data_IF_068318514753
#
_entry.id   IF_068318514753
#
_cell.length_a   1.000
_cell.length_b   1.000
_cell.length_c   1.000
_cell.angle_alpha   90.00
_cell.angle_beta   90.00
_cell.angle_gamma   90.00
#
_symmetry.space_group_name_H-M   'P 1'
#
loop_
_entity.id
_entity.type
_entity.pdbx_description
1 polymer ?
#
# COMPACT_ATOMS: atom_id res chain seq x y z
N UNK A 1 -1.07 -3.90 38.21
CA UNK A 1 -1.61 -4.45 37.41
C UNK A 1 -0.27 -4.49 36.16
N UNK A 2 0.05 -5.38 35.82
CA UNK A 2 1.03 -5.82 35.00
C UNK A 2 1.27 -5.43 33.17
N UNK A 3 1.59 -3.93 33.26
CA UNK A 3 1.64 -3.00 31.61
C UNK A 3 2.41 -4.19 30.62
N UNK A 4 1.72 -5.34 30.24
CA UNK A 4 2.38 -6.46 29.16
C UNK A 4 2.46 -5.42 28.05
N UNK A 5 3.62 -5.47 27.41
CA UNK A 5 3.56 -4.67 25.60
C UNK A 5 3.42 -6.39 25.18
N UNK A 6 2.73 -6.09 24.03
CA UNK A 6 2.41 -6.97 22.60
C UNK A 6 3.51 -6.39 22.16
N UNK A 7 4.60 -7.51 21.75
CA UNK A 7 5.57 -7.31 20.68
C UNK A 7 5.09 -7.98 19.34
N UNK A 8 4.64 -8.34 18.28
CA UNK A 8 4.57 -9.23 17.14
C UNK A 8 4.32 -10.29 17.41
N UNK A 9 2.25 -10.24 18.23
CA UNK A 9 1.61 -11.06 18.86
C UNK A 9 2.11 -11.64 19.97
N UNK A 10 3.36 -11.62 20.44
CA UNK A 10 3.40 -12.02 21.80
C UNK A 10 4.08 -11.23 22.88
N UNK A 11 3.57 -11.43 24.06
CA UNK A 11 3.74 -10.95 25.12
C UNK A 11 5.35 -11.05 25.98
N UNK A 12 5.49 -9.80 25.48
CA UNK A 12 7.02 -9.82 25.64
C UNK A 12 7.51 -9.78 26.59
N UNK A 13 7.67 -10.59 27.70
CA UNK A 13 8.26 -10.50 28.86
C UNK A 13 9.52 -9.60 28.61
N UNK A 14 10.61 -10.31 28.17
CA UNK A 14 11.50 -9.15 27.17
C UNK A 14 11.57 -7.38 27.51
N UNK A 15 10.57 -7.00 27.52
CA UNK A 15 10.44 -5.63 27.56
C UNK A 15 10.16 -5.42 29.22
N UNK A 16 9.33 -6.40 29.77
CA UNK A 16 9.36 -6.23 31.57
C UNK A 16 10.45 -6.38 31.88
N UNK A 17 11.36 -6.88 31.29
CA UNK A 17 13.04 -7.38 32.18
C UNK A 17 13.82 -5.89 32.18
N UNK A 18 13.27 -4.81 31.22
CA UNK A 18 13.94 -3.80 30.85
C UNK A 18 12.98 -2.65 32.09
N UNK A 19 11.76 -3.24 32.34
CA UNK A 19 10.82 -1.80 33.10
C UNK A 19 10.69 -0.21 32.04
N UNK A 20 10.46 -0.91 30.70
CA UNK A 20 10.08 0.19 29.82
C UNK A 20 8.76 0.91 30.31
N UNK A 21 9.01 2.76 30.93
CA UNK A 21 8.29 3.15 31.07
C UNK A 21 6.99 3.39 29.94
N UNK A 22 6.03 2.69 30.52
CA UNK A 22 4.55 3.49 29.14
C UNK A 22 4.90 4.74 29.13
N UNK A 23 4.44 5.11 28.05
CA UNK A 23 4.00 6.71 27.72
C UNK A 23 5.12 7.52 28.14
N UNK A 24 6.91 7.07 28.37
CA UNK A 24 7.36 8.14 28.73
C UNK A 24 8.64 8.07 26.81
N UNK A 25 8.87 9.18 26.93
CA UNK A 25 9.59 9.52 25.21
C UNK A 25 11.09 8.84 25.35
N UNK A 26 11.74 8.12 26.52
CA UNK A 26 13.15 7.81 26.15
C UNK A 26 13.12 6.56 27.51
N UNK A 27 13.50 5.75 27.12
CA UNK A 27 14.23 4.36 28.12
C UNK A 27 15.56 3.79 27.59
N UNK A 28 16.13 2.91 28.59
CA UNK A 28 17.19 1.81 28.27
C UNK A 28 16.68 0.86 27.08
N UNK A 29 17.71 0.82 26.26
CA UNK A 29 17.57 0.01 24.71
C UNK A 29 17.12 -1.61 25.25
N UNK A 30 16.08 -2.55 25.47
CA UNK A 30 16.00 -3.88 25.81
C UNK A 30 17.32 -4.17 24.54
N UNK A 31 17.43 -3.87 23.67
CA UNK A 31 18.31 -4.91 22.70
C UNK A 31 20.22 -4.62 22.75
N UNK A 32 20.61 -4.08 23.54
CA UNK A 32 22.01 -4.00 23.45
C UNK A 32 22.26 -2.82 25.37
N UNK A 33 21.24 -2.66 26.08
CA UNK A 33 21.57 -2.30 26.92
C UNK A 33 22.33 -3.17 28.27
N UNK A 34 22.10 -4.47 28.02
CA UNK A 34 22.69 -5.64 28.91
C UNK A 34 23.75 -6.10 28.46
N UNK A 35 24.06 -5.85 27.65
CA UNK A 35 25.51 -5.96 26.78
C UNK A 35 26.86 -4.53 27.18
N UNK A 36 26.37 -3.68 27.38
CA UNK A 36 27.09 -2.33 27.56
C UNK A 36 27.77 -2.70 29.50
N UNK A 37 29.18 -1.16 29.22
CA UNK A 37 29.63 -1.52 30.46
C UNK A 37 28.95 -1.34 31.61
N UNK A 38 28.84 -1.75 32.76
CA UNK A 38 28.14 -1.88 33.99
C UNK A 38 27.98 -0.36 34.55
N UNK A 39 28.32 0.82 34.19
CA UNK A 39 27.81 2.02 34.54
C UNK A 39 27.31 2.70 33.81
N UNK A 40 27.07 1.76 32.20
CA UNK A 40 26.23 2.40 31.18
C UNK A 40 24.92 1.79 30.87
N UNK A 41 25.10 0.72 31.85
CA UNK A 41 23.64 -0.33 31.85
C UNK A 41 22.28 0.43 31.50
N UNK A 42 21.88 1.33 32.70
CA UNK A 42 20.92 2.11 33.15
C UNK A 42 20.95 3.46 32.01
N UNK A 43 21.96 3.60 31.46
CA UNK A 43 21.66 5.42 30.64
C UNK A 43 20.76 4.47 29.52
N UNK A 44 19.90 5.89 29.63
CA UNK A 44 18.46 5.82 28.58
C UNK A 44 19.62 6.37 27.44
N UNK A 45 19.11 5.47 26.35
CA UNK A 45 19.45 5.87 25.25
C UNK A 45 18.70 5.01 23.88
N UNK A 46 17.68 4.79 24.25
CA UNK A 46 16.26 4.70 23.29
C UNK A 46 15.28 5.70 23.42
N UNK A 47 14.99 6.33 22.32
CA UNK A 47 14.03 7.23 22.09
C UNK A 47 12.23 6.61 21.76
N UNK A 48 11.36 6.65 22.25
CA UNK A 48 9.83 5.83 22.09
C UNK A 48 8.92 6.95 22.03
N UNK A 49 8.35 5.88 20.72
CA UNK A 49 7.02 6.62 20.35
C UNK A 49 5.87 5.62 20.46
N UNK A 50 5.04 5.84 21.66
CA UNK A 50 4.28 5.10 21.98
C UNK A 50 3.03 5.33 21.12
N UNK A 51 2.96 5.99 19.81
CA UNK A 51 1.62 6.38 18.87
C UNK A 51 1.82 5.20 17.72
N UNK A 52 3.19 5.46 17.64
CA UNK A 52 3.86 4.38 16.12
C UNK A 52 4.12 3.24 16.85
N UNK A 53 3.88 2.76 18.15
CA UNK A 53 4.94 1.63 18.97
C UNK A 53 5.78 1.39 18.20
N UNK A 54 6.91 1.87 17.83
CA UNK A 54 8.09 2.15 18.00
C UNK A 54 9.04 2.54 18.56
N UNK A 55 10.25 1.91 19.23
CA UNK A 55 11.61 2.47 19.79
C UNK A 55 13.03 2.64 18.71
N UNK A 56 13.82 3.52 19.09
CA UNK A 56 14.98 4.01 18.18
C UNK A 56 15.92 3.83 19.27
N UNK A 57 17.09 3.28 19.48
CA UNK A 57 18.24 3.04 19.57
C UNK A 57 19.09 3.95 19.33
N UNK A 58 19.75 4.93 19.97
CA UNK A 58 21.26 5.87 19.38
C UNK A 58 22.06 5.49 19.63
N UNK A 59 22.30 4.56 20.85
CA UNK A 59 23.74 3.60 20.71
C UNK A 59 23.77 2.27 20.09
N UNK A 60 22.94 1.65 19.69
CA UNK A 60 23.07 0.46 18.53
C UNK A 60 22.66 0.82 17.34
N UNK A 61 21.45 1.68 16.91
CA UNK A 61 21.03 2.39 15.65
C UNK A 61 20.00 1.48 15.07
N UNK A 62 19.69 0.96 16.39
CA UNK A 62 18.68 -0.58 15.78
C UNK A 62 17.18 0.04 16.39
N UNK A 63 16.25 -0.19 15.64
CA UNK A 63 14.44 -0.29 15.92
C UNK A 63 14.60 -1.26 16.76
N UNK A 64 13.20 -1.01 17.05
CA UNK A 64 12.54 -2.51 18.30
C UNK A 64 10.94 -1.88 17.83
N UNK A 65 10.01 -2.94 18.05
CA UNK A 65 8.47 -2.77 18.28
C UNK A 65 8.16 -2.74 20.00
N UNK A 66 7.40 -1.39 20.26
CA UNK A 66 7.11 -0.96 21.38
C UNK A 66 5.49 -2.18 21.68
N UNK A 67 5.01 -2.29 20.52
CA UNK A 67 3.38 -2.81 20.45
C UNK A 67 3.02 -2.78 18.99
N UNK A 68 2.62 -4.11 18.63
CA UNK A 68 2.02 -4.53 17.91
C UNK A 68 1.07 -3.15 17.54
N UNK A 69 1.10 -2.85 15.72
CA UNK A 69 0.21 -1.40 15.53
C UNK A 69 -1.31 -1.68 15.59
N UNK A 70 -1.88 -1.72 16.29
CA UNK A 70 -3.41 -1.95 16.03
C UNK A 70 -4.04 -1.13 15.50
N UNK A 71 -3.98 -0.73 14.26
CA UNK A 71 -5.03 -0.19 13.63
C UNK A 71 -5.84 0.48 14.64
N UNK A 72 -6.13 1.49 14.99
CA UNK A 72 -7.09 2.20 15.87
C UNK A 72 -7.98 2.16 15.27
N UNK A 73 -9.34 1.69 15.89
CA UNK A 73 -10.19 0.90 14.82
C UNK A 73 -10.63 0.83 13.62
N UNK A 74 -10.73 -0.72 13.37
CA UNK A 74 -11.29 -1.24 12.59
C UNK A 74 -12.56 -0.88 12.66
N UNK A 75 -13.14 0.12 12.74
CA UNK A 75 -14.53 0.31 12.49
C UNK A 75 -14.53 -0.28 10.84
N UNK A 76 -15.83 -1.33 11.01
CA UNK A 76 -16.16 -1.68 9.86
C UNK A 76 -16.22 -0.60 8.61
N UNK A 77 -15.14 -0.45 8.36
CA UNK A 77 -15.00 0.22 6.85
C UNK A 77 -15.46 -0.27 6.13
N UNK A 78 -16.90 0.39 5.86
CA UNK A 78 -17.58 -0.05 4.44
C UNK A 78 -16.87 0.36 3.47
N UNK A 79 -16.44 -0.13 2.57
CA UNK A 79 -15.84 0.57 0.98
C UNK A 79 -16.64 0.05 0.47
N UNK A 80 -16.24 1.62 -1.04
CA UNK A 80 -17.68 1.33 -1.55
C UNK A 80 -16.77 0.65 -2.79
N UNK A 81 -17.63 -0.02 -3.18
CA UNK A 81 -17.12 -1.01 -4.88
C UNK A 81 -17.93 -0.06 -6.02
N UNK A 82 -17.31 0.15 -6.92
CA UNK A 82 -17.57 0.54 -8.57
C UNK A 82 -18.46 -0.46 -8.89
N UNK A 83 -19.76 -0.14 -9.30
CA UNK A 83 -20.61 -0.85 -10.07
C UNK A 83 -19.88 -1.24 -11.31
N UNK A 84 -19.64 -2.25 -12.06
CA UNK A 84 -19.26 -2.94 -13.39
C UNK A 84 -20.98 -2.16 -14.10
N UNK A 85 -20.65 -1.61 -15.03
CA UNK A 85 -21.48 -1.20 -16.26
C UNK A 85 -22.03 -2.21 -17.00
N UNK A 86 -23.30 -2.70 -17.00
CA UNK A 86 -23.40 -4.13 -17.51
C UNK A 86 -23.00 -4.37 -19.09
N UNK A 87 -22.50 -4.05 -19.85
CA UNK A 87 -21.91 -3.22 -20.84
C UNK A 87 -20.46 -3.32 -21.36
N UNK A 88 -19.76 -3.26 -20.15
CA UNK A 88 -18.21 -3.15 -20.30
C UNK A 88 -17.56 -4.78 -21.16
N UNK A 89 -17.84 -4.64 -22.44
CA UNK A 89 -17.05 -4.93 -23.40
C UNK A 89 -16.11 -3.50 -23.27
N UNK A 90 -14.54 -4.34 -23.92
CA UNK A 90 -13.52 -3.14 -22.94
C UNK A 90 -13.78 -2.60 -24.15
N UNK A 91 -14.36 -2.26 -25.18
CA UNK A 91 -14.56 -1.59 -26.04
C UNK A 91 -13.40 -0.03 -26.67
N UNK A 92 -12.05 -0.57 -25.81
CA UNK A 92 -11.62 0.55 -27.15
C UNK A 92 -11.78 1.13 -27.51
N UNK A 93 -12.54 2.41 -27.57
CA UNK A 93 -12.46 3.06 -28.84
C UNK A 93 -11.15 3.77 -29.50
N UNK A 94 -10.63 3.54 -30.79
CA UNK A 94 -9.61 3.67 -31.87
C UNK A 94 -8.49 4.57 -30.80
N UNK A 95 -9.09 5.91 -30.53
CA UNK A 95 -7.97 6.45 -30.61
C UNK A 95 -7.17 6.35 -28.79
N UNK A 96 -7.74 6.05 -27.95
CA UNK A 96 -7.07 5.68 -26.91
C UNK A 96 -5.90 4.17 -27.51
N UNK A 97 -6.93 3.53 -28.10
CA UNK A 97 -5.57 2.05 -28.49
C UNK A 97 -4.67 2.73 -29.52
N UNK A 98 -4.95 3.52 -30.36
CA UNK A 98 -3.77 4.36 -30.53
C UNK A 98 -2.89 4.74 -29.76
N UNK A 99 -3.13 5.52 -28.96
CA UNK A 99 -2.81 6.21 -27.71
C UNK A 99 -1.45 5.09 -26.52
N UNK A 100 -1.85 4.25 -26.37
CA UNK A 100 -1.37 2.96 -26.27
C UNK A 100 -0.88 2.30 -27.09
N UNK A 101 -0.59 1.86 -28.36
CA UNK A 101 0.26 1.60 -29.74
C UNK A 101 1.31 2.86 -29.89
N UNK A 102 1.02 4.10 -29.78
CA UNK A 102 2.38 4.82 -29.75
C UNK A 102 3.30 4.50 -28.89
N UNK A 103 2.63 4.18 -27.60
CA UNK A 103 3.67 3.90 -26.69
C UNK A 103 4.45 2.67 -26.43
N UNK A 104 3.88 1.36 -27.58
CA UNK A 104 4.04 0.04 -27.43
C UNK A 104 3.85 -0.94 -26.74
N UNK A 105 2.56 -0.40 -26.62
CA UNK A 105 1.27 -1.04 -25.75
C UNK A 105 0.41 -2.16 -26.66
N UNK A 106 0.31 -2.94 -26.89
CA UNK A 106 -1.06 -3.57 -27.42
C UNK A 106 -2.47 -3.84 -26.84
N UNK A 107 -3.01 -3.89 -28.16
CA UNK A 107 -4.27 -4.35 -27.39
C UNK A 107 -4.82 -5.40 -26.21
N UNK A 108 -3.85 -6.14 -26.48
CA UNK A 108 -3.82 -7.48 -25.74
C UNK A 108 -3.41 -7.15 -24.44
N UNK A 109 -2.41 -6.63 -24.42
CA UNK A 109 -2.32 -5.83 -23.26
C UNK A 109 -3.43 -5.33 -22.44
N UNK A 110 -3.52 -3.99 -23.05
CA UNK A 110 -4.64 -3.44 -22.48
C UNK A 110 -5.88 -4.34 -22.21
N UNK A 111 -6.39 -5.50 -22.59
CA UNK A 111 -7.77 -6.19 -22.56
C UNK A 111 -7.32 -6.98 -21.23
N UNK A 112 -6.11 -7.42 -21.30
CA UNK A 112 -5.71 -8.25 -20.21
C UNK A 112 -5.46 -7.82 -18.67
N UNK A 113 -5.06 -6.38 -19.08
CA UNK A 113 -4.85 -5.45 -17.73
C UNK A 113 -6.64 -5.03 -17.45
N UNK A 114 -7.31 -5.11 -17.86
CA UNK A 114 -8.72 -4.48 -17.91
C UNK A 114 -8.96 -3.26 -17.48
N UNK A 115 -8.22 -2.86 -19.01
CA UNK A 115 -7.99 -1.02 -18.90
C UNK A 115 -9.53 -0.97 -19.91
N UNK A 116 -10.10 0.19 -19.48
CA UNK A 116 -11.17 0.86 -19.94
C UNK A 116 -11.21 1.93 -20.24
N UNK A 117 -12.67 2.54 -20.86
CA UNK A 117 -12.97 4.01 -21.38
C UNK A 117 -13.86 4.48 -21.29
N UNK A 118 -14.37 5.81 -20.56
CA UNK A 118 -15.45 6.55 -20.74
C UNK A 118 -15.42 7.63 -19.81
N UNK A 119 -16.85 8.10 -20.20
CA UNK A 119 -16.99 9.67 -19.28
C UNK A 119 -16.76 9.09 -18.40
N UNK A 120 -16.44 10.43 -17.06
CA UNK A 120 -16.18 10.76 -15.79
C UNK A 120 -15.61 12.25 -15.49
N UNK A 121 -16.76 12.69 -14.34
CA UNK A 121 -16.25 13.84 -13.95
C UNK A 121 -14.62 13.67 -13.21
N UNK A 122 -14.43 15.13 -13.41
CA UNK A 122 -13.10 15.11 -12.99
C UNK A 122 -13.06 16.46 -11.95
N UNK A 123 -12.75 16.47 -10.91
CA UNK A 123 -12.57 17.69 -9.95
C UNK A 123 -11.82 18.78 -10.77
N UNK A 124 -10.23 18.58 -11.11
CA UNK A 124 -9.31 19.41 -11.38
C UNK A 124 -10.12 20.34 -12.80
N UNK A 125 -10.91 19.66 -13.66
CA UNK A 125 -11.45 20.12 -15.13
C UNK A 125 -12.68 20.92 -14.63
N UNK A 126 -14.04 20.57 -13.51
CA UNK A 126 -14.81 21.00 -12.89
C UNK A 126 -15.95 20.57 -13.77
N UNK A 127 -15.97 19.51 -15.19
CA UNK A 127 -16.44 18.76 -15.63
C UNK A 127 -16.62 17.55 -16.20
N UNK A 128 -17.23 16.47 -16.52
CA UNK A 128 -17.18 15.39 -17.43
C UNK A 128 -15.99 15.55 -18.31
N UNK A 129 -14.90 14.82 -18.51
CA UNK A 129 -13.93 14.64 -19.38
C UNK A 129 -14.25 12.84 -20.01
N UNK A 130 -13.51 12.36 -21.09
CA UNK A 130 -13.18 11.11 -21.63
C UNK A 130 -12.21 10.73 -20.60
N UNK A 131 -12.01 9.45 -20.39
CA UNK A 131 -11.06 9.00 -18.81
C UNK A 131 -10.57 7.51 -19.71
N UNK A 132 -9.20 7.42 -19.66
CA UNK A 132 -9.26 5.69 -19.53
C UNK A 132 -9.50 5.33 -17.94
N UNK A 133 -9.44 4.56 -18.00
CA UNK A 133 -10.43 3.70 -16.36
C UNK A 133 -9.33 2.42 -16.31
N UNK A 134 -8.76 2.40 -15.25
CA UNK A 134 -7.14 1.49 -14.85
C UNK A 134 -8.26 0.54 -13.80
N UNK A 135 -8.69 -0.69 -13.86
CA UNK A 135 -9.72 -1.32 -13.23
C UNK A 135 -8.99 -2.41 -12.37
N UNK A 136 -9.20 -1.77 -11.07
CA UNK A 136 -8.00 -2.79 -9.86
C UNK A 136 -8.92 -3.91 -9.17
N UNK A 137 -8.78 -5.16 -9.74
CA UNK A 137 -9.60 -6.33 -9.29
C UNK A 137 -8.64 -7.28 -8.70
N UNK A 138 -9.60 -7.96 -7.91
CA UNK A 138 -9.71 -9.18 -7.15
C UNK A 138 -10.22 -10.28 -7.75
N UNK A 139 -9.88 -11.34 -8.16
CA UNK A 139 -10.47 -12.16 -9.45
C UNK A 139 -11.17 -11.65 -10.24
N UNK A 140 -12.48 -11.90 -10.19
CA UNK A 140 -13.67 -11.22 -11.11
C UNK A 140 -14.58 -9.88 -10.34
N UNK A 141 -13.97 -9.08 -9.34
CA UNK A 141 -14.49 -8.43 -8.67
C UNK A 141 -13.46 -7.19 -9.00
N UNK A 142 -14.38 -6.23 -9.26
CA UNK A 142 -13.70 -4.94 -9.33
C UNK A 142 -13.58 -4.06 -8.30
N UNK A 143 -12.64 -3.69 -7.68
CA UNK A 143 -12.36 -3.43 -6.09
C UNK A 143 -12.36 -2.00 -6.19
N UNK A 144 -11.51 -1.55 -7.38
CA UNK A 144 -11.94 0.24 -7.63
C UNK A 144 -11.42 0.27 -8.84
N UNK A 145 -11.00 1.78 -8.77
CA UNK A 145 -11.04 2.55 -10.54
C UNK A 145 -10.32 3.79 -10.52
N UNK A 146 -9.18 3.61 -10.85
CA UNK A 146 -8.10 4.76 -11.53
C UNK A 146 -8.95 5.51 -12.64
N UNK A 147 -8.94 6.57 -12.41
CA UNK A 147 -9.24 7.37 -13.95
C UNK A 147 -8.41 8.57 -14.13
N UNK A 148 -7.83 8.55 -15.05
CA UNK A 148 -6.94 9.37 -15.79
C UNK A 148 -7.46 9.57 -17.48
N UNK A 149 -7.78 11.68 -17.53
CA UNK A 149 -8.11 12.31 -18.41
C UNK A 149 -6.85 12.63 -19.65
N UNK A 150 -6.95 13.41 -20.74
CA UNK A 150 -5.71 13.23 -21.17
C UNK A 150 -4.99 14.73 -21.18
N UNK A 151 -5.15 15.10 -20.20
CA UNK A 151 -4.47 16.45 -19.28
C UNK A 151 -3.41 16.10 -18.11
N UNK A 152 -3.40 14.35 -18.07
CA UNK A 152 -3.05 13.56 -17.10
C UNK A 152 -3.15 14.10 -15.55
N UNK A 153 -4.36 14.06 -15.29
CA UNK A 153 -5.17 14.45 -14.14
C UNK A 153 -6.12 12.72 -13.31
N UNK A 154 -5.49 12.72 -12.28
CA UNK A 154 -6.25 11.62 -11.95
C UNK A 154 -7.17 11.47 -11.12
N UNK A 155 -7.83 10.64 -10.63
CA UNK A 155 -8.35 10.51 -9.20
C UNK A 155 -9.05 8.95 -9.19
N UNK A 156 -9.41 8.60 -8.04
CA UNK A 156 -9.88 7.13 -7.75
C UNK A 156 -11.16 7.15 -7.31
N UNK A 157 -11.63 5.93 -7.52
CA UNK A 157 -13.28 5.98 -7.17
C UNK A 157 -13.37 6.18 -5.70
N UNK A 158 -14.16 7.31 -5.25
CA UNK A 158 -14.32 7.97 -4.21
C UNK A 158 -14.86 7.20 -2.50
N UNK A 159 -14.18 6.08 -1.46
CA UNK A 159 -14.69 5.24 -0.94
C UNK A 159 -14.02 4.23 -1.44
N UNK A 160 -13.69 3.88 -2.09
CA UNK A 160 -13.11 2.52 -2.44
C UNK A 160 -11.95 1.92 -1.88
N UNK A 161 -11.98 0.53 -2.13
CA UNK A 161 -10.45 0.27 -1.58
C UNK A 161 -9.24 0.34 -1.88
N UNK A 162 -8.21 0.59 -1.14
CA UNK A 162 -6.86 0.63 -2.20
C UNK A 162 -6.02 -0.55 -1.72
N UNK A 163 -6.17 -0.69 -3.05
CA UNK A 163 -4.85 -2.37 -3.56
C UNK A 163 -4.38 -1.65 -4.54
N UNK A 164 -3.39 -2.98 -4.45
CA UNK A 164 -2.21 -2.69 -5.47
C UNK A 164 -2.98 -2.82 -7.03
N UNK A 165 -2.48 -2.65 -8.36
CA UNK A 165 -2.92 -2.58 -9.93
C UNK A 165 -2.54 -4.46 -10.03
N UNK A 166 -3.31 -4.74 -11.03
CA UNK A 166 -2.77 -6.11 -11.09
C UNK A 166 -2.71 -6.76 -10.24
N UNK A 167 -3.16 -6.56 -8.96
CA UNK A 167 -2.67 -7.82 -7.97
C UNK A 167 -2.49 -9.34 -7.95
N UNK A 168 -3.53 -9.85 -8.28
CA UNK A 168 -3.97 -11.52 -8.90
C UNK A 168 -2.63 -11.66 -9.48
N UNK A 169 -2.18 -10.58 -10.78
CA UNK A 169 -0.63 -11.69 -11.25
C UNK A 169 0.76 -11.91 -10.51
N UNK A 170 0.54 -11.48 -9.63
CA UNK A 170 1.68 -12.71 -8.54
C UNK A 170 1.61 -13.47 -7.66
N UNK A 171 0.24 -13.94 -8.13
CA UNK A 171 -0.40 -15.67 -7.45
C UNK A 171 0.40 -16.33 -8.24
N UNK A 172 1.36 -17.35 -7.58
CA UNK A 172 2.10 -18.74 -7.84
C UNK A 172 3.35 -18.04 -8.26
N UNK A 173 4.07 -17.06 -8.24
CA UNK A 173 5.41 -16.74 -8.28
C UNK A 173 5.59 -16.56 -7.06
N UNK A 174 6.78 -16.52 -7.14
CA UNK A 174 7.88 -16.57 -5.56
C UNK A 174 8.31 -15.48 -6.03
N UNK A 175 8.21 -14.49 -6.90
CA UNK A 175 8.98 -12.80 -7.04
C UNK A 175 7.87 -12.33 -7.81
N UNK A 176 7.83 -10.59 -7.57
CA UNK A 176 7.25 -9.92 -8.20
C UNK A 176 7.66 -8.58 -8.80
N UNK A 177 7.19 -7.33 -9.58
CA UNK A 177 8.30 -6.41 -10.11
C UNK A 177 6.98 -5.51 -9.65
N UNK A 178 7.62 -4.52 -8.53
CA UNK A 178 6.45 -3.23 -8.33
C UNK A 178 6.95 -2.16 -9.12
N UNK A 179 5.91 -1.21 -9.54
CA UNK A 179 6.24 0.12 -10.13
C UNK A 179 5.18 0.99 -9.29
N UNK A 180 5.86 2.39 -9.86
CA UNK A 180 4.94 3.31 -9.43
C UNK A 180 3.33 3.40 -10.05
N UNK A 181 3.51 3.14 -11.26
CA UNK A 181 2.32 3.77 -12.22
C UNK A 181 1.71 2.55 -13.03
N UNK A 182 0.63 2.54 -13.63
CA UNK A 182 -0.33 1.62 -14.36
C UNK A 182 0.03 1.36 -15.34
N UNK A 183 0.88 2.62 -16.17
CA UNK A 183 1.75 2.88 -17.06
C UNK A 183 2.66 1.90 -17.27
N UNK A 184 3.21 2.24 -16.44
CA UNK A 184 4.68 1.00 -16.31
C UNK A 184 4.50 -0.66 -15.94
N UNK A 185 3.05 -0.91 -15.14
CA UNK A 185 2.82 -2.20 -15.46
C UNK A 185 1.98 -2.15 -16.71
N UNK A 186 1.98 -1.59 -17.70
CA UNK A 186 1.44 -1.93 -19.37
C UNK A 186 2.74 -2.27 -19.99
N UNK A 187 3.90 -1.26 -19.71
CA UNK A 187 5.09 -1.74 -20.55
C UNK A 187 5.40 -3.08 -19.82
N UNK A 188 6.08 -3.43 -18.69
CA UNK A 188 6.47 -4.47 -18.45
C UNK A 188 5.39 -5.90 -18.16
N UNK A 189 4.00 -5.65 -18.36
CA UNK A 189 3.78 -6.57 -18.74
C UNK A 189 3.45 -6.94 -20.24
N UNK A 190 3.75 -5.92 -21.63
CA UNK A 190 3.83 -6.08 -22.73
C UNK A 190 4.98 -6.70 -23.13
N UNK A 191 6.20 -6.74 -22.38
CA UNK A 191 7.38 -7.58 -22.46
C UNK A 191 7.61 -8.93 -21.54
N UNK A 192 6.43 -9.54 -21.82
CA UNK A 192 6.02 -10.84 -21.38
C UNK A 192 6.29 -11.18 -19.78
N UNK A 193 6.60 -9.69 -18.97
CA UNK A 193 6.54 -9.96 -17.37
C UNK A 193 4.92 -9.71 -16.71
N UNK A 194 4.63 -10.93 -16.52
CA UNK A 194 3.24 -10.69 -16.17
C UNK A 194 2.74 -10.60 -14.78
N UNK A 195 3.84 -10.51 -13.78
CA UNK A 195 4.08 -10.46 -12.24
C UNK A 195 4.08 -9.62 -11.79
N UNK A 196 3.58 -8.53 -12.56
CA UNK A 196 3.93 -7.26 -12.13
C UNK A 196 2.96 -6.32 -11.36
#
# INVERSE_FOLDING_TARGET
MLNTVEVNGFYVDKFNQYNLPVGKAESVCPLCSHQRKPENKKKKCASLDWERGLGTCHNCNKTFQLHTYQRKGGSDIQYKRPERSAKTHFEVKDKVLEWFNERGISEKTVTELNIDQGPEYMPQTGKEEHTIKFNYMIGDQLINIKYRDARKNFKLFKGAEKIFYNLDSIIGYNWCVIVEGEMDVCAIHEVGIPNV
#
